data_IF_277316974437
#
_entry.id   IF_277316974437
#
_cell.length_a   1.000
_cell.length_b   1.000
_cell.length_c   1.000
_cell.angle_alpha   90.00
_cell.angle_beta   90.00
_cell.angle_gamma   90.00
#
_symmetry.space_group_name_H-M   'P 1'
#
loop_
_entity.id
_entity.type
_entity.pdbx_description
1 polymer ?
#
# COMPACT_ATOMS: atom_id res chain seq x y z
N UNK A 1 -33.49 76.84 -38.30
CA UNK A 1 -31.85 76.83 -38.98
C UNK A 1 -31.76 75.58 -38.18
N UNK A 2 -30.97 74.06 -39.17
CA UNK A 2 -30.84 73.57 -38.54
C UNK A 2 -29.10 73.47 -38.00
N UNK A 3 -29.07 72.21 -36.81
CA UNK A 3 -27.67 71.69 -36.26
C UNK A 3 -27.87 70.96 -35.04
N UNK A 4 -27.13 70.06 -34.84
CA UNK A 4 -27.41 68.33 -34.61
C UNK A 4 -27.71 67.82 -33.58
N UNK A 5 -28.29 66.48 -33.60
CA UNK A 5 -28.07 66.35 -31.93
C UNK A 5 -27.06 64.68 -32.92
N UNK A 6 -26.06 65.18 -31.19
CA UNK A 6 -25.32 64.19 -31.30
C UNK A 6 -26.05 62.68 -30.35
N UNK A 7 -25.69 61.45 -30.85
CA UNK A 7 -25.83 60.54 -30.12
C UNK A 7 -24.44 59.92 -30.01
N UNK A 8 -24.63 59.73 -28.01
CA UNK A 8 -23.59 59.09 -27.63
C UNK A 8 -23.52 57.72 -27.43
N UNK A 9 -22.96 56.85 -28.21
CA UNK A 9 -22.75 55.40 -28.19
C UNK A 9 -22.13 55.21 -26.80
N UNK A 10 -22.77 54.48 -25.93
CA UNK A 10 -21.79 53.67 -24.75
C UNK A 10 -21.44 52.00 -25.36
N UNK A 11 -20.06 52.27 -25.22
CA UNK A 11 -19.56 51.03 -25.73
C UNK A 11 -19.39 50.01 -24.14
N UNK A 12 -20.00 49.20 -24.07
CA UNK A 12 -19.90 48.46 -22.99
C UNK A 12 -18.52 47.00 -22.95
N UNK A 13 -18.12 47.51 -22.30
CA UNK A 13 -16.76 46.12 -22.98
C UNK A 13 -17.07 45.27 -21.29
N UNK A 14 -17.71 44.00 -22.24
CA UNK A 14 -17.68 43.27 -20.92
C UNK A 14 -16.29 42.23 -21.48
N UNK A 15 -15.76 42.20 -20.05
CA UNK A 15 -14.62 41.89 -19.73
C UNK A 15 -14.43 40.19 -19.62
N UNK A 16 -14.25 39.32 -20.17
CA UNK A 16 -14.37 37.89 -19.80
C UNK A 16 -13.13 37.59 -19.32
N UNK A 17 -13.89 36.72 -18.35
CA UNK A 17 -12.34 36.09 -17.28
C UNK A 17 -11.49 35.33 -18.31
N UNK A 18 -10.45 35.50 -17.93
CA UNK A 18 -9.34 34.60 -18.62
C UNK A 18 -9.53 33.54 -18.43
N UNK A 19 -9.45 32.20 -18.71
CA UNK A 19 -9.43 30.76 -18.65
C UNK A 19 -8.11 30.58 -17.65
N UNK A 20 -8.04 30.32 -16.49
CA UNK A 20 -6.96 29.63 -16.11
C UNK A 20 -6.82 28.43 -17.09
N UNK A 21 -5.34 28.16 -17.41
CA UNK A 21 -5.05 26.64 -17.68
C UNK A 21 -4.55 26.02 -16.67
N UNK A 22 -5.44 24.80 -16.81
CA UNK A 22 -6.29 23.78 -15.90
C UNK A 22 -4.49 22.94 -16.07
N UNK A 23 -3.93 22.99 -15.14
CA UNK A 23 -2.56 22.13 -14.64
C UNK A 23 -3.48 21.19 -15.01
N UNK A 24 -2.30 19.83 -15.55
CA UNK A 24 -2.70 18.63 -15.23
C UNK A 24 -2.77 17.92 -14.21
N UNK A 25 -4.17 17.52 -13.84
CA UNK A 25 -4.29 17.08 -12.52
C UNK A 25 -3.46 15.32 -12.42
N UNK A 26 -2.73 15.57 -11.25
CA UNK A 26 -1.90 15.28 -10.63
C UNK A 26 -2.75 13.63 -10.34
N UNK A 27 -2.31 12.39 -11.11
CA UNK A 27 -3.39 10.60 -10.84
C UNK A 27 -3.38 10.64 -8.85
N UNK A 28 -4.27 9.53 -9.22
CA UNK A 28 -4.27 9.11 -7.92
C UNK A 28 -2.76 8.42 -7.24
N UNK A 29 -2.66 8.57 -6.10
CA UNK A 29 -1.13 7.82 -5.69
C UNK A 29 -1.56 5.91 -5.75
N UNK A 30 -0.75 4.97 -6.62
CA UNK A 30 -0.90 3.99 -6.39
C UNK A 30 0.33 3.14 -5.58
N UNK A 31 -0.34 2.25 -4.53
CA UNK A 31 0.73 1.94 -3.70
C UNK A 31 1.43 0.90 -4.20
N UNK A 32 2.50 0.61 -3.70
CA UNK A 32 3.46 -0.45 -3.76
C UNK A 32 4.55 -0.90 -2.88
N UNK A 33 4.50 -2.43 -3.01
CA UNK A 33 5.15 -3.07 -1.83
C UNK A 33 6.35 -3.92 -2.10
N UNK A 34 7.38 -4.17 -1.33
CA UNK A 34 8.78 -4.20 -1.26
C UNK A 34 8.70 -5.62 -1.54
N UNK A 35 9.10 -6.64 -2.59
CA UNK A 35 9.81 -7.79 -2.90
C UNK A 35 10.63 -8.34 -1.97
N UNK A 36 10.15 -8.89 -1.00
CA UNK A 36 11.48 -9.38 0.25
C UNK A 36 11.68 -11.25 -0.27
N UNK A 37 13.10 -11.00 -0.43
CA UNK A 37 13.82 -10.93 -1.24
C UNK A 37 13.36 -10.87 -2.47
N UNK A 38 13.60 -10.30 -3.51
CA UNK A 38 15.06 -9.56 -4.11
C UNK A 38 15.63 -8.38 -3.51
N UNK A 39 14.12 -7.21 -2.34
CA UNK A 39 14.90 -6.20 -1.68
C UNK A 39 15.43 -5.95 -0.67
N UNK A 40 16.55 -5.50 -0.54
CA UNK A 40 17.40 -5.27 0.36
C UNK A 40 18.01 -4.09 0.70
N UNK A 41 18.72 -3.81 1.62
CA UNK A 41 19.21 -2.56 2.38
C UNK A 41 20.65 -3.46 2.37
N UNK A 42 21.81 -2.64 2.01
CA UNK A 42 23.50 -2.41 1.62
C UNK A 42 23.82 -2.20 2.52
N UNK A 43 24.92 -2.19 3.15
CA UNK A 43 25.95 -1.22 3.96
C UNK A 43 27.47 -2.07 3.85
N UNK A 44 28.35 -1.17 2.93
CA UNK A 44 29.56 -1.95 3.20
C UNK A 44 30.62 -1.12 1.65
N UNK A 45 31.47 -2.31 1.36
CA UNK A 45 32.20 -1.54 0.22
C UNK A 45 31.70 -2.04 -1.14
N UNK A 46 31.56 -0.88 -2.30
CA UNK A 46 31.38 -1.59 -2.98
C UNK A 46 33.10 -1.35 -3.92
N UNK A 47 32.31 -1.62 -5.47
CA UNK A 47 33.49 -1.89 -6.48
C UNK A 47 34.10 -0.10 -6.65
N UNK A 48 35.41 0.21 -6.67
CA UNK A 48 36.81 -0.75 -6.71
C UNK A 48 37.16 -0.91 -5.74
N UNK A 49 36.35 -0.41 -4.20
CA UNK A 49 36.88 -0.76 -2.98
C UNK A 49 36.72 -2.72 -2.01
N UNK A 50 37.44 -3.13 -3.07
CA UNK A 50 37.06 -4.75 -2.54
C UNK A 50 37.56 -5.13 -1.58
N UNK A 51 36.41 -5.14 -0.63
CA UNK A 51 36.24 -5.36 1.37
C UNK A 51 35.39 -6.05 1.71
N UNK A 52 36.03 -7.22 2.86
CA UNK A 52 34.82 -8.49 3.05
C UNK A 52 33.80 -7.82 3.70
N UNK A 53 33.91 -6.92 4.36
CA UNK A 53 32.46 -5.99 4.99
C UNK A 53 31.17 -5.38 4.00
N UNK A 54 30.60 -6.16 3.63
CA UNK A 54 29.24 -6.16 3.03
C UNK A 54 27.86 -6.95 4.02
N UNK A 55 27.43 -5.77 4.29
CA UNK A 55 26.12 -6.09 5.39
C UNK A 55 24.65 -6.22 4.68
N UNK A 56 24.26 -7.33 4.11
CA UNK A 56 23.19 -7.12 3.29
C UNK A 56 21.69 -7.39 4.58
N UNK A 57 20.93 -7.03 4.48
CA UNK A 57 19.38 -7.15 5.22
C UNK A 57 18.18 -7.63 4.05
N UNK A 58 17.37 -8.42 4.47
CA UNK A 58 16.01 -7.81 3.61
C UNK A 58 15.31 -6.74 3.92
N UNK A 59 14.59 -6.31 2.82
CA UNK A 59 13.74 -5.18 3.14
C UNK A 59 12.37 -5.20 2.87
N UNK A 60 11.84 -5.15 3.78
CA UNK A 60 9.95 -4.96 3.69
C UNK A 60 9.21 -3.91 3.55
N UNK A 61 8.52 -3.15 3.02
CA UNK A 61 7.52 -2.02 3.28
C UNK A 61 6.84 -1.94 2.34
N UNK A 62 6.19 -0.41 2.20
CA UNK A 62 5.69 -0.17 1.02
C UNK A 62 5.95 1.57 0.83
N UNK A 63 5.51 2.08 -0.29
CA UNK A 63 5.77 3.43 -0.81
C UNK A 63 4.64 3.51 -1.49
N UNK A 64 4.27 4.86 -1.87
CA UNK A 64 2.70 5.45 -2.92
C UNK A 64 3.61 5.80 -4.21
N UNK A 65 3.53 5.70 -5.24
CA UNK A 65 3.64 5.98 -6.31
C UNK A 65 2.53 6.84 -7.02
N UNK A 66 2.47 8.83 -7.76
CA UNK A 66 1.80 9.07 -8.14
C UNK A 66 2.18 9.55 -9.51
N UNK A 67 1.75 9.72 -10.38
CA UNK A 67 2.31 10.41 -11.74
C UNK A 67 1.60 11.84 -11.24
N UNK A 68 3.13 12.58 -11.49
CA UNK A 68 3.11 14.25 -11.23
C UNK A 68 3.28 14.82 -12.88
N UNK A 69 3.67 14.38 -13.59
CA UNK A 69 3.87 14.75 -15.25
C UNK A 69 4.23 13.87 -16.32
N UNK A 70 3.96 14.46 -17.47
CA UNK A 70 4.53 13.90 -18.21
C UNK A 70 5.11 14.77 -19.41
N UNK A 71 6.19 14.21 -19.65
CA UNK A 71 6.94 14.82 -21.25
C UNK A 71 6.97 14.08 -22.33
N UNK A 72 7.65 14.57 -23.50
CA UNK A 72 8.05 13.83 -24.62
C UNK A 72 9.29 12.39 -24.27
N UNK A 73 9.93 12.98 -23.38
CA UNK A 73 11.04 11.31 -23.09
C UNK A 73 10.18 11.03 -21.42
N UNK A 74 10.22 11.64 -20.47
CA UNK A 74 9.97 10.80 -19.44
C UNK A 74 8.10 11.32 -18.74
N UNK A 75 7.76 10.16 -18.43
CA UNK A 75 7.49 10.16 -17.00
C UNK A 75 7.62 10.51 -15.79
N UNK A 76 6.93 11.34 -14.93
CA UNK A 76 7.79 11.34 -13.60
C UNK A 76 6.51 11.05 -12.50
N UNK A 77 6.94 10.99 -11.43
CA UNK A 77 6.25 10.50 -10.29
C UNK A 77 6.74 10.86 -9.07
N UNK A 78 6.11 11.18 -7.94
CA UNK A 78 5.90 11.25 -7.01
C UNK A 78 5.95 10.47 -6.04
N UNK A 79 7.34 9.80 -5.47
CA UNK A 79 7.59 8.63 -4.38
C UNK A 79 6.80 9.35 -2.92
N UNK A 80 5.54 8.73 -2.66
CA UNK A 80 5.07 8.97 -1.57
C UNK A 80 5.34 8.29 -0.11
N UNK A 81 4.82 8.16 0.98
CA UNK A 81 4.47 7.62 2.23
C UNK A 81 5.50 6.50 2.26
N UNK A 82 7.00 6.85 2.08
CA UNK A 82 8.12 5.49 1.82
C UNK A 82 7.93 4.78 3.68
N UNK A 83 7.69 4.22 3.82
CA UNK A 83 7.92 2.97 5.17
C UNK A 83 8.59 1.48 5.21
N UNK A 84 9.74 1.81 5.15
CA UNK A 84 10.75 0.50 4.89
C UNK A 84 10.70 0.14 6.30
N UNK A 85 11.15 -1.23 6.29
CA UNK A 85 12.00 -2.08 7.87
C UNK A 85 12.78 -2.96 7.16
N UNK A 86 13.89 -2.91 8.32
CA UNK A 86 14.85 -3.64 8.00
C UNK A 86 14.53 -4.81 9.01
N UNK A 87 14.22 -5.83 8.87
CA UNK A 87 13.98 -6.70 10.01
C UNK A 87 14.88 -7.26 10.64
N UNK A 88 15.36 -7.10 12.07
CA UNK A 88 16.06 -7.27 12.60
C UNK A 88 15.60 -8.30 14.27
N UNK A 89 16.71 -9.40 14.65
CA UNK A 89 16.27 -10.00 15.37
C UNK A 89 15.96 -9.40 16.97
N UNK A 90 16.73 -7.72 17.10
CA UNK A 90 16.43 -7.47 18.63
C UNK A 90 15.30 -6.18 18.72
N UNK A 91 15.71 -5.64 17.43
CA UNK A 91 14.57 -4.13 17.05
C UNK A 91 14.84 -3.88 15.33
N UNK A 92 13.38 -3.73 14.85
CA UNK A 92 13.41 -3.52 13.82
C UNK A 92 13.60 -1.83 13.39
N UNK A 93 14.76 -1.78 12.43
CA UNK A 93 15.33 -0.55 11.62
C UNK A 93 13.89 -0.29 10.90
N UNK A 94 13.55 0.83 11.80
CA UNK A 94 12.23 1.92 10.22
C UNK A 94 12.78 2.92 9.71
N UNK A 95 12.77 2.73 8.37
CA UNK A 95 12.84 3.82 7.62
C UNK A 95 11.74 4.73 6.88
N UNK A 96 11.86 5.89 7.10
CA UNK A 96 10.81 6.52 6.08
C UNK A 96 11.67 7.60 4.88
N UNK A 97 10.43 7.92 4.39
CA UNK A 97 10.95 9.21 3.27
C UNK A 97 9.81 9.29 2.39
N UNK A 98 10.64 10.07 1.22
CA UNK A 98 10.09 10.69 -0.07
C UNK A 98 10.89 10.47 -0.71
N UNK A 99 10.14 10.29 -2.31
CA UNK A 99 11.67 10.93 -2.92
C UNK A 99 10.59 11.14 -4.45
N UNK A 100 11.21 10.85 -5.77
CA UNK A 100 11.11 11.02 -6.98
C UNK A 100 11.36 10.08 -7.70
N UNK A 101 10.50 9.60 -8.85
CA UNK A 101 10.65 8.51 -9.64
C UNK A 101 10.29 9.16 -11.51
N UNK A 102 11.70 8.70 -12.29
CA UNK A 102 11.36 9.41 -14.12
C UNK A 102 11.66 7.75 -14.64
N UNK A 103 10.97 7.47 -15.54
CA UNK A 103 10.79 6.70 -16.45
C UNK A 103 10.34 7.12 -17.52
N UNK A 104 11.34 7.01 -18.66
CA UNK A 104 11.11 6.84 -20.08
C UNK A 104 10.39 6.07 -20.95
N UNK A 105 9.85 6.47 -22.09
CA UNK A 105 8.93 5.80 -22.41
C UNK A 105 9.72 5.50 -24.21
N UNK A 106 9.21 5.17 -24.80
CA UNK A 106 9.83 4.66 -26.39
C UNK A 106 10.86 5.47 -26.94
N UNK A 107 11.36 6.42 -26.74
CA UNK A 107 12.18 7.40 -26.79
C UNK A 107 13.50 7.39 -25.98
N UNK A 108 13.18 7.20 -24.45
CA UNK A 108 14.21 7.43 -23.54
C UNK A 108 13.97 6.38 -22.73
N UNK A 109 14.86 5.19 -23.29
CA UNK A 109 15.04 3.98 -22.39
C UNK A 109 15.77 3.89 -21.09
N UNK A 110 15.42 4.92 -20.08
CA UNK A 110 16.27 5.23 -18.96
C UNK A 110 14.86 5.49 -17.79
N UNK A 111 15.54 4.96 -16.90
CA UNK A 111 14.84 5.41 -15.45
C UNK A 111 15.93 6.08 -14.54
N UNK A 112 15.47 6.56 -13.25
CA UNK A 112 16.35 7.62 -12.01
C UNK A 112 14.77 7.26 -11.09
N UNK A 113 15.27 6.74 -9.97
CA UNK A 113 14.69 6.87 -8.68
C UNK A 113 15.78 7.74 -7.34
N UNK A 114 14.98 8.46 -6.94
CA UNK A 114 15.82 9.52 -6.23
C UNK A 114 15.09 9.14 -4.43
N UNK A 115 15.49 9.27 -3.33
CA UNK A 115 14.73 9.01 -2.67
C UNK A 115 15.64 9.69 -0.86
N UNK A 116 14.84 10.11 -0.44
CA UNK A 116 15.20 10.92 0.95
C UNK A 116 14.58 10.25 1.79
N UNK A 117 15.73 9.39 2.50
CA UNK A 117 15.18 8.55 3.68
C UNK A 117 16.19 9.06 4.72
N UNK A 118 15.00 8.48 5.91
CA UNK A 118 15.31 8.95 7.38
C UNK A 118 15.36 7.60 7.98
N UNK A 119 16.67 6.87 8.65
CA UNK A 119 16.70 5.80 9.88
C UNK A 119 16.11 6.23 11.09
N UNK A 120 15.47 5.35 11.49
CA UNK A 120 14.73 5.47 13.08
C UNK A 120 14.67 7.15 13.85
N UNK A 121 13.91 7.76 12.46
CA UNK A 121 13.39 9.17 12.79
C UNK A 121 14.92 10.46 13.09
N UNK A 122 15.92 9.52 12.50
CA UNK A 122 17.09 9.98 11.98
C UNK A 122 17.30 11.61 10.91
N UNK A 123 18.55 12.30 10.46
CA UNK A 123 18.52 13.13 9.64
C UNK A 123 18.19 12.37 8.45
N UNK A 124 17.14 13.36 7.33
CA UNK A 124 16.98 12.45 6.12
C UNK A 124 18.42 12.60 4.90
N UNK A 125 18.59 11.33 4.50
CA UNK A 125 20.02 10.83 3.73
C UNK A 125 19.33 10.80 1.68
N UNK A 126 20.18 11.69 1.20
CA UNK A 126 19.62 11.39 -0.13
C UNK A 126 20.26 9.72 -1.17
N UNK A 127 19.34 8.99 -1.58
CA UNK A 127 19.50 8.24 -2.08
C UNK A 127 19.27 8.42 -3.25
N UNK A 128 20.37 8.06 -4.71
CA UNK A 128 19.82 8.44 -6.02
C UNK A 128 20.65 6.65 -6.73
N UNK A 129 20.03 6.81 -7.34
CA UNK A 129 20.13 5.54 -8.49
C UNK A 129 20.87 5.37 -9.75
N UNK A 130 21.07 7.01 -9.68
CA UNK A 130 21.51 7.24 -11.37
C UNK A 130 20.56 7.27 -12.39
N UNK A 131 20.89 7.63 -13.35
CA UNK A 131 19.85 7.55 -14.94
C UNK A 131 20.46 5.70 -15.16
N UNK A 132 19.89 4.93 -14.99
CA UNK A 132 19.88 3.67 -15.57
C UNK A 132 18.84 2.70 -16.44
N UNK A 133 19.17 2.24 -17.15
CA UNK A 133 18.13 1.45 -17.89
C UNK A 133 17.18 0.88 -17.10
N UNK A 134 15.83 0.52 -17.38
CA UNK A 134 15.05 -0.36 -16.34
C UNK A 134 15.12 -1.43 -16.82
N UNK A 135 15.16 -2.76 -15.93
CA UNK A 135 15.33 -3.84 -15.53
C UNK A 135 14.37 -5.01 -15.24
N UNK A 136 12.80 -4.03 -14.75
CA UNK A 136 11.70 -5.15 -15.18
C UNK A 136 11.00 -3.94 -15.55
N UNK A 137 9.84 -4.72 -16.11
CA UNK A 137 8.87 -3.88 -16.74
C UNK A 137 7.91 -3.10 -16.07
N UNK A 138 7.56 -2.17 -16.93
CA UNK A 138 6.47 -1.33 -15.95
C UNK A 138 5.16 -1.74 -15.35
N UNK A 139 4.36 -1.97 -14.64
CA UNK A 139 4.49 -0.97 -13.19
C UNK A 139 5.57 -1.65 -12.30
N UNK A 140 6.18 -2.41 -12.48
CA UNK A 140 7.51 -3.14 -11.46
C UNK A 140 8.38 -2.17 -11.57
N UNK A 141 9.36 -2.37 -10.62
CA UNK A 141 10.19 -1.20 -10.45
C UNK A 141 11.71 -2.18 -9.89
N UNK A 142 12.37 -2.37 -10.04
CA UNK A 142 13.49 -3.21 -9.90
C UNK A 142 14.58 -2.02 -10.05
N UNK A 143 15.60 -1.14 -9.06
CA UNK A 143 16.59 -0.26 -9.65
C UNK A 143 17.11 -0.22 -7.87
N UNK A 144 18.41 -0.32 -7.95
CA UNK A 144 19.21 0.25 -6.86
C UNK A 144 19.87 1.85 -6.74
N UNK A 145 19.41 2.16 -5.30
CA UNK A 145 19.76 3.84 -5.30
C UNK A 145 20.96 3.52 -4.06
N UNK A 146 21.75 4.43 -4.06
CA UNK A 146 22.43 4.17 -2.98
C UNK A 146 23.23 6.00 -2.91
N UNK A 147 23.52 6.20 -1.38
CA UNK A 147 24.12 7.63 -1.13
C UNK A 147 25.41 8.54 -1.79
N UNK A 148 26.48 7.67 -2.67
CA UNK A 148 27.72 7.95 -3.33
C UNK A 148 27.66 7.20 -4.45
N UNK A 149 26.55 6.65 -5.04
CA UNK A 149 26.86 6.35 -6.40
C UNK A 149 27.89 5.00 -6.56
N UNK A 150 27.71 4.29 -5.40
CA UNK A 150 28.45 3.12 -4.87
C UNK A 150 30.39 2.91 -5.15
N UNK A 151 29.94 4.30 -4.55
CA UNK A 151 31.94 4.55 -4.47
C UNK A 151 31.76 4.08 -3.31
N UNK A 152 32.96 2.76 -3.12
CA UNK A 152 33.74 2.86 -2.09
C UNK A 152 32.83 3.07 -0.28
N UNK A 153 32.62 2.28 0.00
CA UNK A 153 31.88 2.08 1.83
C UNK A 153 30.21 3.27 1.07
N UNK A 154 29.61 2.00 1.29
CA UNK A 154 28.36 3.24 0.97
C UNK A 154 26.77 2.57 1.37
N UNK A 155 25.59 3.03 1.35
CA UNK A 155 24.56 2.56 2.42
C UNK A 155 24.07 2.46 0.29
N UNK A 156 23.12 1.11 0.36
CA UNK A 156 22.40 0.75 -1.11
C UNK A 156 20.88 0.51 -0.58
N UNK A 157 20.22 0.83 -1.32
CA UNK A 157 18.13 0.37 -1.15
C UNK A 157 18.45 -0.12 -2.32
N UNK A 158 17.82 -1.53 -2.36
CA UNK A 158 17.77 -2.13 -3.39
C UNK A 158 16.26 -2.63 -3.81
N UNK A 159 15.38 -1.57 -4.72
CA UNK A 159 14.29 -1.44 -4.55
C UNK A 159 13.33 -2.44 -5.33
N UNK A 160 12.69 -3.67 -5.20
CA UNK A 160 12.24 -4.50 -6.26
C UNK A 160 10.69 -4.07 -5.63
N UNK A 161 9.84 -3.68 -6.52
CA UNK A 161 8.71 -3.23 -5.94
C UNK A 161 7.59 -3.57 -7.43
N UNK A 162 6.35 -3.79 -6.33
CA UNK A 162 5.62 -3.88 -7.48
C UNK A 162 4.14 -3.20 -7.44
N UNK A 163 2.87 -2.89 -7.95
CA UNK A 163 1.51 -2.24 -7.69
C UNK A 163 1.24 -3.46 -6.97
N UNK A 164 1.25 -2.59 -5.39
CA UNK A 164 0.23 -3.74 -4.61
C UNK A 164 -1.46 -3.25 -4.43
N UNK A 165 -2.23 -4.77 -4.20
CA UNK A 165 -3.85 -4.54 -3.94
C UNK A 165 -3.89 -3.48 -2.59
N UNK A 166 -2.74 -3.02 -2.06
CA UNK A 166 -3.24 -1.93 -0.99
C UNK A 166 -3.48 -0.02 -1.80
N UNK A 167 -4.60 -0.77 -2.69
CA UNK A 167 -4.66 0.62 -3.46
C UNK A 167 -5.61 1.92 -2.39
N UNK A 168 -4.89 3.09 -3.04
CA UNK A 168 -5.63 4.00 -2.57
C UNK A 168 -7.32 4.00 -1.78
N UNK A 169 -7.73 3.35 -1.14
CA UNK A 169 -8.68 3.65 -0.32
C UNK A 169 -8.54 5.37 0.50
N UNK A 170 -9.29 6.12 0.03
CA UNK A 170 -9.04 7.41 0.88
C UNK A 170 -9.48 7.11 1.98
N UNK A 171 -9.32 7.03 3.26
CA UNK A 171 -9.58 6.99 4.30
C UNK A 171 -11.24 6.86 4.72
N UNK A 172 -11.09 5.28 4.39
CA UNK A 172 -13.02 4.34 5.05
C UNK A 172 -11.84 3.34 5.37
N UNK A 173 -11.91 3.23 6.73
CA UNK A 173 -11.57 1.94 7.20
C UNK A 173 -11.78 0.85 6.58
N UNK A 174 -11.30 0.13 5.88
CA UNK A 174 -11.32 -1.24 5.70
C UNK A 174 -11.89 -1.87 6.59
N UNK A 175 -13.37 -1.71 6.57
CA UNK A 175 -13.78 -2.60 7.54
C UNK A 175 -13.51 -4.24 7.78
N UNK A 176 -13.10 -4.56 8.92
CA UNK A 176 -12.66 -6.22 8.69
C UNK A 176 -13.36 -6.64 8.24
N UNK A 177 -13.14 -7.12 6.65
CA UNK A 177 -14.46 -8.01 6.22
C UNK A 177 -14.70 -9.62 7.05
N UNK A 178 -15.50 -9.59 7.09
CA UNK A 178 -15.98 -10.97 7.36
C UNK A 178 -16.93 -11.26 6.31
N UNK A 179 -16.80 -12.76 5.97
CA UNK A 179 -17.48 -12.95 5.03
C UNK A 179 -17.97 -14.59 5.13
N UNK A 180 -19.01 -15.28 4.69
CA UNK A 180 -19.12 -16.68 5.14
C UNK A 180 -19.90 -17.27 3.92
N UNK A 181 -18.97 -18.45 3.44
CA UNK A 181 -19.40 -18.93 1.83
C UNK A 181 -18.86 -20.31 1.90
N UNK A 182 -20.63 -21.05 1.93
CA UNK A 182 -21.79 -20.90 1.32
C UNK A 182 -21.95 -20.47 2.11
N UNK A 183 -23.42 -19.22 2.29
CA UNK A 183 -24.19 -18.96 2.93
C UNK A 183 -25.58 -18.90 2.57
N UNK A 184 -26.43 -19.10 2.61
CA UNK A 184 -26.93 -20.06 3.74
C UNK A 184 -26.13 -21.93 3.39
N UNK A 185 -25.96 -22.63 4.20
CA UNK A 185 -24.99 -23.66 3.90
C UNK A 185 -25.98 -25.01 4.88
N UNK A 186 -25.56 -26.09 4.28
CA UNK A 186 -26.09 -27.42 5.08
C UNK A 186 -25.24 -28.12 6.23
N UNK A 187 -23.56 -28.21 5.52
CA UNK A 187 -23.02 -28.81 5.87
C UNK A 187 -22.17 -27.62 6.95
N UNK A 188 -21.12 -27.26 6.02
CA UNK A 188 -19.82 -26.13 6.41
C UNK A 188 -20.09 -24.81 5.56
N UNK A 189 -19.40 -24.50 6.35
CA UNK A 189 -19.10 -22.31 5.66
C UNK A 189 -17.30 -22.28 5.73
N UNK A 190 -17.25 -22.08 5.17
CA UNK A 190 -15.58 -21.67 5.21
C UNK A 190 -15.80 -19.88 5.49
N UNK A 191 -15.65 -19.22 6.64
CA UNK A 191 -15.87 -17.87 7.03
C UNK A 191 -14.18 -17.18 6.68
N UNK A 192 -14.36 -16.25 5.88
CA UNK A 192 -13.49 -15.49 5.20
C UNK A 192 -13.21 -14.03 6.30
N UNK A 193 -12.01 -13.79 6.71
CA UNK A 193 -11.62 -12.94 7.27
C UNK A 193 -10.58 -11.95 6.65
N UNK A 194 -10.28 -10.48 7.01
CA UNK A 194 -8.73 -9.66 6.38
C UNK A 194 -8.24 -9.32 7.85
N UNK A 195 -7.05 -9.32 8.09
CA UNK A 195 -6.43 -8.74 9.62
C UNK A 195 -5.64 -7.63 9.00
N UNK A 196 -5.83 -6.30 9.09
CA UNK A 196 -5.25 -5.34 7.81
C UNK A 196 -3.68 -5.00 9.02
N UNK A 197 -3.67 -5.30 9.78
CA UNK A 197 -2.43 -5.94 10.57
C UNK A 197 -2.36 -7.32 11.28
N UNK A 198 -1.12 -7.33 11.18
CA UNK A 198 -0.42 -8.43 12.11
C UNK A 198 -0.97 -8.38 13.96
N UNK A 199 -1.30 -9.45 14.53
CA UNK A 199 -1.97 -9.27 15.38
C UNK A 199 -2.91 -10.56 16.12
N UNK A 200 -3.09 -10.29 17.49
CA UNK A 200 -4.31 -11.57 18.38
C UNK A 200 -5.49 -11.32 18.00
N UNK A 201 -6.35 -12.45 17.04
CA UNK A 201 -7.62 -12.74 16.82
C UNK A 201 -8.17 -13.83 17.76
N UNK A 202 -9.76 -13.47 17.97
CA UNK A 202 -10.85 -14.08 18.56
C UNK A 202 -12.14 -14.51 17.41
N UNK A 203 -12.04 -15.39 17.02
CA UNK A 203 -13.08 -15.52 16.14
C UNK A 203 -14.15 -17.02 16.51
N UNK A 204 -15.44 -16.54 16.72
CA UNK A 204 -16.56 -17.37 17.59
C UNK A 204 -17.91 -17.30 16.72
N UNK A 205 -18.29 -18.15 17.05
CA UNK A 205 -20.36 -17.97 16.34
C UNK A 205 -21.05 -18.31 17.88
N UNK A 206 -22.05 -17.80 17.29
CA UNK A 206 -23.16 -17.02 18.61
C UNK A 206 -24.37 -17.20 18.68
N UNK A 207 -25.06 -17.65 19.15
CA UNK A 207 -26.78 -17.53 18.86
C UNK A 207 -27.18 -16.21 19.01
N UNK A 208 -28.62 -16.34 18.50
CA UNK A 208 -28.90 -14.55 18.44
C UNK A 208 -29.15 -14.03 19.83
N UNK A 209 -29.18 -15.09 20.88
CA UNK A 209 -28.77 -14.61 22.45
C UNK A 209 -27.39 -13.50 22.45
N UNK A 210 -26.41 -13.93 21.80
CA UNK A 210 -25.23 -13.52 22.00
C UNK A 210 -24.17 -14.14 22.69
N UNK A 211 -24.89 -15.54 22.83
CA UNK A 211 -23.67 -16.76 23.58
C UNK A 211 -23.14 -17.20 22.38
N UNK A 212 -21.52 -17.36 22.97
CA UNK A 212 -21.05 -18.11 21.98
C UNK A 212 -21.20 -20.01 22.22
N UNK A 213 -21.22 -20.38 21.11
CA UNK A 213 -21.71 -21.58 20.74
C UNK A 213 -20.64 -22.72 20.14
N UNK A 214 -19.61 -21.67 19.57
CA UNK A 214 -18.49 -22.57 18.87
C UNK A 214 -17.61 -21.44 18.63
N UNK A 215 -15.92 -22.00 19.32
CA UNK A 215 -15.34 -20.78 19.31
C UNK A 215 -13.85 -21.90 17.88
N UNK A 216 -13.91 -20.85 16.84
CA UNK A 216 -13.13 -20.95 15.77
C UNK A 216 -11.53 -21.21 16.12
N UNK A 217 -11.46 -19.37 16.44
CA UNK A 217 -10.18 -18.89 16.95
C UNK A 217 -10.02 -18.72 18.59
N UNK A 218 -9.15 -19.27 19.39
CA UNK A 218 -9.06 -18.94 20.99
C UNK A 218 -7.67 -18.02 21.61
N UNK A 219 -7.63 -16.76 20.64
CA UNK A 219 -6.52 -15.55 20.97
C UNK A 219 -5.39 -16.10 20.35
N UNK A 220 -5.72 -16.55 18.84
CA UNK A 220 -4.56 -16.90 17.98
C UNK A 220 -3.70 -15.75 17.52
N UNK A 221 -2.58 -15.71 17.76
CA UNK A 221 -1.96 -14.49 16.54
C UNK A 221 -1.63 -14.68 15.38
N UNK A 222 -2.01 -13.70 14.71
CA UNK A 222 -2.10 -14.14 13.14
C UNK A 222 -1.72 -12.84 12.41
N UNK A 223 -0.23 -13.51 11.18
CA UNK A 223 -0.27 -12.22 10.50
C UNK A 223 -1.37 -11.33 9.57
N UNK A 224 -0.98 -10.41 9.04
CA UNK A 224 -1.44 -9.34 8.22
C UNK A 224 -1.89 -10.08 7.05
N UNK A 225 -3.19 -10.15 6.32
CA UNK A 225 -3.86 -10.23 5.12
C UNK A 225 -4.80 -11.29 5.54
N UNK A 226 -5.50 -11.82 4.37
CA UNK A 226 -6.54 -12.74 4.47
C UNK A 226 -6.28 -13.65 4.99
N UNK A 227 -7.85 -14.44 5.75
CA UNK A 227 -7.74 -15.57 6.57
C UNK A 227 -8.80 -16.29 6.62
N UNK A 228 -8.91 -17.62 6.22
CA UNK A 228 -10.19 -18.66 6.46
C UNK A 228 -9.99 -19.43 7.52
N UNK A 229 -11.63 -20.17 8.25
CA UNK A 229 -11.79 -21.10 9.28
C UNK A 229 -12.86 -21.50 8.64
N UNK A 230 -13.14 -22.83 8.40
CA UNK A 230 -14.18 -23.66 8.56
C UNK A 230 -14.84 -23.29 9.65
N UNK A 231 -16.21 -23.34 10.00
CA UNK A 231 -17.06 -24.06 10.42
C UNK A 231 -18.19 -25.07 9.89
N UNK A 232 -17.86 -26.36 10.59
CA UNK A 232 -18.63 -27.63 10.60
C UNK A 232 -20.29 -27.92 10.68
N UNK A 233 -20.33 -26.47 10.96
CA UNK A 233 -22.35 -26.57 11.58
C UNK A 233 -21.97 -27.28 13.18
N UNK A 234 -21.16 -27.27 13.93
CA UNK A 234 -21.31 -28.17 15.34
C UNK A 234 -21.36 -26.90 16.18
N UNK A 235 -21.14 -27.05 17.46
CA UNK A 235 -21.77 -26.63 18.52
C UNK A 235 -20.40 -26.93 19.60
N UNK A 236 -19.91 -26.21 20.77
CA UNK A 236 -19.10 -26.90 21.27
C UNK A 236 -19.01 -28.14 21.62
N UNK A 237 -18.54 -29.38 21.88
CA UNK A 237 -18.90 -30.39 22.17
C UNK A 237 -19.26 -31.33 20.56
N UNK A 238 -19.12 -30.88 19.73
CA UNK A 238 -18.84 -31.49 18.56
C UNK A 238 -20.67 -32.23 18.09
N UNK A 239 -21.90 -31.72 18.90
CA UNK A 239 -22.99 -31.55 18.67
C UNK A 239 -23.17 -30.64 17.38
N UNK A 240 -24.12 -31.22 16.27
CA UNK A 240 -25.00 -30.52 15.35
C UNK A 240 -25.64 -29.18 15.88
N UNK A 241 -25.33 -28.33 15.04
CA UNK A 241 -25.65 -26.87 15.46
C UNK A 241 -27.71 -27.38 14.77
N UNK A 242 -28.86 -26.75 15.62
CA UNK A 242 -30.07 -26.91 14.51
C UNK A 242 -29.85 -25.81 13.46
N UNK A 243 -31.02 -25.91 12.59
CA UNK A 243 -31.07 -25.65 11.84
C UNK A 243 -31.26 -23.73 12.30
N UNK A 244 -31.26 -22.50 11.92
CA UNK A 244 -31.67 -21.32 12.56
C UNK A 244 -30.14 -20.34 11.81
N UNK A 245 -30.17 -19.05 12.47
CA UNK A 245 -29.63 -18.12 12.08
C UNK A 245 -28.17 -17.82 13.36
N UNK A 246 -27.66 -17.81 12.91
CA UNK A 246 -26.11 -17.79 13.78
C UNK A 246 -25.27 -16.36 13.28
N UNK A 247 -24.54 -15.46 14.37
CA UNK A 247 -23.65 -14.76 14.27
C UNK A 247 -22.05 -15.38 14.08
N UNK A 248 -21.30 -14.90 13.40
CA UNK A 248 -20.18 -14.98 13.49
C UNK A 248 -19.32 -13.72 14.04
N UNK A 249 -18.56 -13.92 14.72
CA UNK A 249 -17.85 -12.56 15.48
C UNK A 249 -16.33 -13.07 15.05
N UNK A 250 -15.55 -11.63 14.89
CA UNK A 250 -14.30 -11.54 15.07
C UNK A 250 -13.86 -10.94 15.74
N UNK A 251 -13.48 -10.72 16.42
CA UNK A 251 -12.51 -9.55 17.67
C UNK A 251 -10.97 -9.48 17.62
N UNK A 252 -10.35 -8.58 17.28
CA UNK A 252 -9.55 -8.00 16.97
C UNK A 252 -8.94 -6.68 18.02
N UNK A 253 -8.02 -6.47 18.39
CA UNK A 253 -7.45 -5.35 18.96
C UNK A 253 -7.80 -3.80 18.93
N UNK A 254 -7.98 -3.76 17.46
CA UNK A 254 -8.45 -2.50 16.84
C UNK A 254 -10.43 -2.77 16.27
N UNK A 255 -11.12 -3.68 16.12
CA UNK A 255 -11.94 -3.45 15.96
C UNK A 255 -12.90 -5.32 16.15
N UNK A 256 -14.31 -5.37 16.61
CA UNK A 256 -14.70 -6.27 16.58
C UNK A 256 -15.71 -5.54 15.17
N UNK A 257 -15.73 -6.88 14.48
CA UNK A 257 -17.16 -7.23 13.30
C UNK A 257 -17.85 -8.07 13.64
N UNK A 258 -19.22 -8.38 13.08
CA UNK A 258 -19.95 -9.13 13.00
C UNK A 258 -20.86 -9.67 11.66
N UNK A 259 -20.94 -10.84 11.27
CA UNK A 259 -22.21 -11.32 10.46
C UNK A 259 -22.90 -12.26 10.37
N UNK A 260 -24.25 -12.05 10.10
CA UNK A 260 -25.03 -13.54 10.29
C UNK A 260 -25.00 -14.22 9.38
N UNK A 261 -24.84 -15.71 9.57
CA UNK A 261 -24.55 -16.72 8.65
C UNK A 261 -26.26 -17.56 9.04
N UNK A 262 -26.45 -18.04 8.35
CA UNK A 262 -27.84 -19.50 7.93
C UNK A 262 -27.37 -20.53 7.87
N UNK A 263 -27.84 -21.40 9.13
CA UNK A 263 -27.78 -23.39 8.80
C UNK A 263 -28.82 -23.30 8.48
N UNK A 264 -28.80 -23.97 7.14
CA UNK A 264 -29.89 -25.05 6.83
C UNK A 264 -29.42 -26.44 7.01
N UNK A 265 -31.05 -27.39 7.19
CA UNK A 265 -30.84 -28.71 7.49
C UNK A 265 -30.01 -29.81 6.34
#
# INVERSE_FOLDING_TARGET
MKLPGALASIIVFVSLPAATPAHPQASDPVPYALASPPSQFEWGCFGPCACPVLVRSPLTGTFALRQSQVDPLYTYYDVLDVRLQVPDATQPVAITGSGTYRRGGEFALMEQLTLDLSFNGGPLQHFDSGLNPPTAPFPEIHTRASLHGEACHDSVVEVDAKPSSVAGVGDRPQAASLTAAPNPFTGATEIGFVMPRAGTADLGIYDLAGRRVRSLIGHEWLGSGAHTRAWDGQLDGRVAAPPGLYLVRLDTPMKRVTRTVAKVR
#
